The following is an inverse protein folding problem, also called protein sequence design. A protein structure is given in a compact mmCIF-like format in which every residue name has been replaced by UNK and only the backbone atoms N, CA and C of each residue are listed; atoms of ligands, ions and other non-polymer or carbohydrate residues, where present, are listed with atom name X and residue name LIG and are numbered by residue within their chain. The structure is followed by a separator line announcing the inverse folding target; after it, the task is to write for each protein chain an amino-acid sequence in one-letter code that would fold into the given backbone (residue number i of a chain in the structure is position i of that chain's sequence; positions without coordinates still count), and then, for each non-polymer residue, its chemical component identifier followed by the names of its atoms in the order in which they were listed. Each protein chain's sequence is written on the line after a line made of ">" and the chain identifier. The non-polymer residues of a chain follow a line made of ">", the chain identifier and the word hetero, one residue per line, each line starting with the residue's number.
data_IF_681953998627
#
_entry.id   IF_681953998627
#
_cell.length_a   1.000
_cell.length_b   1.000
_cell.length_c   1.000
_cell.angle_alpha   90.00
_cell.angle_beta   90.00
_cell.angle_gamma   90.00
#
_symmetry.space_group_name_H-M   'P 1'
#
loop_
_entity.id
_entity.type
_entity.pdbx_description
1 polymer ?
#
# COMPACT_ATOMS: atom_id res chain seq x y z
N UNK A 1 26.66 26.29 -36.01
CA UNK A 1 26.50 27.31 -34.98
C UNK A 1 25.46 26.16 -34.49
N UNK A 2 25.81 26.56 -32.86
CA UNK A 2 25.21 25.37 -31.78
C UNK A 2 23.90 26.19 -31.49
N UNK A 3 22.46 25.50 -31.50
CA UNK A 3 21.36 25.95 -31.03
C UNK A 3 21.62 25.22 -29.25
N UNK A 4 21.71 25.80 -28.16
CA UNK A 4 21.80 24.90 -26.94
C UNK A 4 20.41 25.26 -26.13
N UNK A 5 19.89 24.34 -26.21
CA UNK A 5 18.40 24.52 -25.71
C UNK A 5 18.95 24.62 -24.26
N UNK A 6 17.78 25.65 -23.45
CA UNK A 6 17.67 26.06 -21.67
C UNK A 6 17.67 25.07 -21.02
N UNK A 7 18.24 24.61 -20.64
CA UNK A 7 18.52 23.39 -19.32
C UNK A 7 17.36 24.17 -18.47
N UNK A 8 16.13 23.71 -18.31
CA UNK A 8 15.46 24.14 -17.17
C UNK A 8 15.43 22.84 -15.82
N UNK A 9 16.46 23.95 -14.86
CA UNK A 9 16.06 22.82 -13.76
C UNK A 9 15.26 22.79 -12.61
N UNK A 10 14.88 21.53 -12.66
CA UNK A 10 13.10 21.72 -11.81
C UNK A 10 13.72 21.13 -10.37
N UNK A 11 13.76 22.85 -10.08
CA UNK A 11 13.50 22.68 -8.17
C UNK A 11 12.81 21.50 -7.86
N UNK A 12 13.19 20.61 -7.56
CA UNK A 12 12.80 19.37 -6.54
C UNK A 12 13.23 20.68 -5.22
N UNK A 13 11.70 20.86 -4.44
CA UNK A 13 11.75 21.46 -2.80
C UNK A 13 12.39 20.56 -2.08
N UNK A 14 13.46 21.06 -1.50
CA UNK A 14 14.40 20.34 -0.30
C UNK A 14 13.41 19.16 0.61
N UNK A 15 13.81 17.90 0.34
CA UNK A 15 13.53 17.06 1.78
C UNK A 15 13.67 17.60 2.57
N UNK A 16 12.65 17.28 3.74
CA UNK A 16 13.05 17.83 5.20
C UNK A 16 13.46 17.11 5.63
N UNK A 17 14.24 17.26 6.42
CA UNK A 17 15.62 16.99 7.05
C UNK A 17 14.63 16.28 8.25
N UNK A 18 15.41 14.96 8.29
CA UNK A 18 14.27 14.23 9.63
C UNK A 18 15.37 14.37 10.77
N UNK A 19 15.00 15.12 11.83
CA UNK A 19 15.72 14.68 12.77
C UNK A 19 15.80 13.42 13.24
N UNK A 20 16.13 12.94 13.83
CA UNK A 20 16.17 11.88 14.13
C UNK A 20 15.78 11.71 15.53
N UNK A 21 14.06 12.15 16.11
CA UNK A 21 13.68 12.53 17.06
C UNK A 21 13.18 11.03 18.09
N UNK A 22 14.32 11.15 18.89
CA UNK A 22 14.28 9.39 19.65
C UNK A 22 12.38 9.08 20.18
N UNK A 23 11.86 8.49 19.64
CA UNK A 23 10.72 8.09 19.48
C UNK A 23 9.92 7.27 20.64
N UNK A 24 9.24 7.77 21.67
CA UNK A 24 8.77 6.96 22.47
C UNK A 24 8.59 5.82 22.69
N UNK A 25 8.50 4.41 23.04
CA UNK A 25 7.85 3.03 22.80
C UNK A 25 6.96 2.91 23.94
N UNK A 26 5.48 3.18 23.43
CA UNK A 26 4.63 2.99 24.58
C UNK A 26 3.90 1.63 24.37
N UNK A 27 4.53 0.63 25.64
CA UNK A 27 4.07 -0.80 25.63
C UNK A 27 2.69 -0.37 26.38
N UNK A 28 1.64 -0.87 25.34
CA UNK A 28 0.33 -1.60 25.40
C UNK A 28 -0.04 -3.12 26.43
N UNK A 29 0.36 -2.94 27.37
CA UNK A 29 0.30 -4.43 27.99
C UNK A 29 -0.91 -4.10 29.11
N UNK A 30 -1.47 -2.98 29.10
CA UNK A 30 -2.75 -2.90 29.88
C UNK A 30 -4.23 -3.41 29.35
N UNK A 31 -4.41 -3.34 27.91
CA UNK A 31 -5.73 -3.97 27.70
C UNK A 31 -5.82 -5.66 27.57
N UNK A 32 -4.63 -5.61 27.77
CA UNK A 32 -4.69 -7.19 26.73
C UNK A 32 -5.12 -8.28 28.04
N UNK A 33 -4.72 -8.32 29.25
CA UNK A 33 -4.72 -8.94 30.49
C UNK A 33 -6.06 -9.09 31.35
N UNK A 34 -7.48 -8.15 30.58
CA UNK A 34 -8.43 -7.96 30.52
C UNK A 34 -9.17 -8.78 29.57
N UNK A 35 -8.96 -9.75 28.86
CA UNK A 35 -9.46 -10.49 28.10
C UNK A 35 -9.65 -11.97 28.35
N UNK A 36 -11.01 -12.20 28.38
CA UNK A 36 -11.08 -14.07 28.71
C UNK A 36 -9.79 -14.61 27.80
N UNK A 37 -9.01 -15.53 28.60
CA UNK A 37 -8.14 -16.32 27.72
C UNK A 37 -9.44 -17.66 27.64
N UNK A 38 -9.39 -18.05 26.37
CA UNK A 38 -10.05 -18.81 25.60
C UNK A 38 -8.98 -20.17 26.40
N UNK A 39 -10.33 -20.83 27.15
CA UNK A 39 -9.77 -22.30 27.91
C UNK A 39 -9.47 -23.00 26.78
N UNK A 40 -7.77 -23.56 26.87
CA UNK A 40 -6.55 -24.46 26.10
C UNK A 40 -7.56 -25.78 26.59
N UNK A 41 -8.21 -25.95 24.88
CA UNK A 41 -7.86 -27.28 24.66
C UNK A 41 -6.62 -27.85 23.83
N UNK A 42 -6.10 -29.23 24.30
CA UNK A 42 -4.60 -29.31 24.69
C UNK A 42 -3.99 -30.09 23.62
N UNK A 43 -3.86 -29.23 22.43
CA UNK A 43 -3.20 -29.32 21.26
C UNK A 43 -2.06 -28.55 21.72
N UNK A 44 -0.87 -29.55 21.80
CA UNK A 44 0.28 -28.67 21.54
C UNK A 44 0.88 -27.78 20.75
N UNK A 45 0.43 -26.54 20.23
CA UNK A 45 0.62 -25.86 19.00
C UNK A 45 1.96 -25.37 19.16
N UNK A 46 2.36 -25.86 17.78
CA UNK A 46 4.37 -25.78 17.82
C UNK A 46 4.54 -24.15 17.05
N UNK A 47 3.34 -23.14 17.52
CA UNK A 47 3.60 -21.61 17.15
C UNK A 47 2.74 -21.03 18.86
N UNK A 48 3.34 -20.52 19.33
CA UNK A 48 2.71 -19.15 20.33
C UNK A 48 3.01 -17.53 19.91
N UNK A 49 2.24 -17.11 20.20
CA UNK A 49 2.22 -15.74 20.15
C UNK A 49 2.73 -14.72 21.29
N UNK A 50 3.03 -13.51 21.16
CA UNK A 50 3.74 -12.95 22.48
C UNK A 50 2.23 -12.13 22.83
N UNK A 51 2.23 -12.04 23.70
CA UNK A 51 0.81 -11.52 25.08
C UNK A 51 1.65 -10.18 24.92
N UNK A 52 2.49 -9.50 25.01
CA UNK A 52 3.16 -8.36 24.96
C UNK A 52 3.13 -7.84 23.11
N UNK A 53 2.85 -6.80 23.16
CA UNK A 53 2.49 -5.74 21.98
C UNK A 53 3.32 -4.67 21.86
N UNK A 54 4.46 -4.27 21.53
CA UNK A 54 5.02 -2.98 21.20
C UNK A 54 4.78 -2.06 20.40
N UNK A 55 3.86 -0.73 20.71
CA UNK A 55 3.80 0.51 19.93
C UNK A 55 4.52 1.21 20.05
N UNK A 56 5.19 1.43 18.76
CA UNK A 56 6.08 2.73 18.36
C UNK A 56 5.38 3.90 17.67
N UNK A 57 5.47 5.38 18.06
CA UNK A 57 5.02 6.41 17.95
C UNK A 57 5.48 6.65 16.10
N UNK A 58 4.11 6.71 15.19
CA UNK A 58 4.50 7.08 14.10
C UNK A 58 3.86 8.71 13.97
N UNK A 59 4.24 9.30 12.95
CA UNK A 59 3.07 10.55 12.28
C UNK A 59 2.46 10.22 12.31
N UNK A 60 1.81 11.27 13.39
CA UNK A 60 0.45 11.79 13.05
C UNK A 60 -0.60 11.91 12.20
N UNK A 61 -1.65 12.47 11.85
CA UNK A 61 -2.24 12.73 10.66
C UNK A 61 -2.21 14.62 10.71
N UNK A 62 -2.11 15.64 11.89
CA UNK A 62 -1.21 16.59 11.94
C UNK A 62 -0.02 16.53 11.80
N UNK A 63 1.34 15.98 11.64
CA UNK A 63 2.23 16.13 10.94
C UNK A 63 2.38 15.46 9.26
N UNK A 64 1.13 14.85 8.71
CA UNK A 64 1.12 14.93 7.49
C UNK A 64 -0.16 14.34 7.18
N UNK A 65 -0.49 14.56 6.04
CA UNK A 65 -1.83 14.29 5.42
C UNK A 65 -2.01 13.38 4.78
N UNK A 66 -2.55 12.31 4.83
CA UNK A 66 -2.72 11.32 4.33
C UNK A 66 -3.70 10.95 3.48
N UNK A 67 -4.87 11.83 3.54
CA UNK A 67 -6.23 11.56 2.46
C UNK A 67 -5.39 12.03 0.98
N UNK A 68 -5.58 11.12 0.14
CA UNK A 68 -5.59 11.27 -1.57
C UNK A 68 -6.35 12.65 -1.97
N UNK A 69 -6.16 13.06 -3.05
CA UNK A 69 -6.99 13.96 -3.91
C UNK A 69 -8.40 13.49 -3.51
N UNK A 70 -9.60 14.72 -3.43
CA UNK A 70 -10.91 14.49 -3.50
C UNK A 70 -11.20 14.11 -4.75
N UNK A 71 -10.54 13.99 -5.63
CA UNK A 71 -11.30 13.29 -7.37
C UNK A 71 -10.17 12.27 -7.14
N UNK A 72 -11.08 11.13 -6.99
CA UNK A 72 -10.35 9.79 -7.12
C UNK A 72 -10.62 9.40 -8.83
N UNK A 73 -9.28 8.92 -9.67
CA UNK A 73 -9.52 8.44 -11.06
C UNK A 73 -10.49 7.81 -11.59
N UNK A 74 -10.83 6.70 -10.09
CA UNK A 74 -12.04 5.77 -10.47
C UNK A 74 -13.42 6.26 -10.87
N UNK A 75 -13.65 7.91 -9.90
CA UNK A 75 -14.60 8.35 -10.34
C UNK A 75 -15.09 9.34 -11.81
N UNK A 76 -13.73 9.46 -12.56
CA UNK A 76 -14.52 9.94 -13.65
C UNK A 76 -13.82 8.94 -14.54
N UNK A 77 -14.76 7.93 -14.44
CA UNK A 77 -14.82 6.96 -15.42
C UNK A 77 -15.95 6.94 -16.32
N UNK A 78 -16.19 7.20 -17.19
CA UNK A 78 -17.23 7.05 -18.17
C UNK A 78 -17.07 6.23 -18.72
N UNK A 79 -18.66 5.92 -19.02
CA UNK A 79 -18.89 4.59 -20.12
C UNK A 79 -18.22 4.13 -20.71
N UNK A 80 -17.36 4.70 -21.88
CA UNK A 80 -16.46 4.59 -22.87
C UNK A 80 -15.06 4.27 -22.29
N UNK A 81 -14.66 5.01 -21.67
CA UNK A 81 -13.23 5.16 -21.04
C UNK A 81 -13.20 3.68 -20.92
N UNK A 82 -14.17 3.20 -19.68
CA UNK A 82 -14.19 1.98 -19.24
C UNK A 82 -14.11 0.57 -19.94
N UNK A 83 -14.92 0.75 -21.43
CA UNK A 83 -14.83 -0.20 -22.11
C UNK A 83 -13.01 0.17 -23.00
N UNK A 84 -12.40 0.89 -23.50
CA UNK A 84 -11.22 0.97 -23.80
C UNK A 84 -10.43 0.51 -22.78
N UNK A 85 -10.49 0.95 -21.33
CA UNK A 85 -9.43 0.32 -20.50
C UNK A 85 -9.70 -1.32 -20.47
N UNK A 86 -11.26 -2.01 -20.42
CA UNK A 86 -11.09 -3.54 -20.55
C UNK A 86 -10.74 -3.78 -21.73
N UNK A 87 -10.69 -3.33 -23.09
CA UNK A 87 -9.45 -3.78 -24.29
C UNK A 87 -8.64 -3.83 -24.23
N UNK A 88 -8.10 -2.49 -23.39
CA UNK A 88 -6.64 -2.39 -23.09
C UNK A 88 -5.78 -3.49 -22.19
N UNK A 89 -6.36 -3.71 -21.45
CA UNK A 89 -6.13 -4.84 -20.37
C UNK A 89 -6.39 -6.28 -20.88
N UNK A 90 -7.45 -6.34 -21.55
CA UNK A 90 -7.51 -8.11 -22.12
C UNK A 90 -6.37 -8.05 -23.51
N UNK A 91 -5.73 -7.10 -23.96
CA UNK A 91 -4.72 -7.25 -25.04
C UNK A 91 -3.50 -6.94 -24.30
N UNK A 92 -2.99 -6.53 -23.24
CA UNK A 92 -2.35 -6.91 -22.48
C UNK A 92 -2.03 -8.22 -21.84
N UNK A 93 -3.03 -8.99 -21.39
CA UNK A 93 -3.02 -9.82 -20.60
C UNK A 93 -2.62 -11.08 -21.54
N UNK A 94 -3.25 -10.73 -23.12
CA UNK A 94 -3.17 -11.81 -23.67
C UNK A 94 -1.34 -11.61 -24.27
N UNK A 95 -0.91 -10.92 -24.47
CA UNK A 95 0.17 -10.57 -25.26
C UNK A 95 1.60 -10.12 -24.83
N UNK A 96 1.25 -9.54 -23.50
CA UNK A 96 2.91 -8.99 -22.93
C UNK A 96 2.75 -9.41 -21.74
N UNK A 97 1.28 -9.90 -20.94
CA UNK A 97 1.97 -10.87 -18.95
C UNK A 97 2.14 -11.82 -19.13
N UNK A 98 3.35 -12.44 -18.86
CA UNK A 98 3.73 -13.43 -18.46
C UNK A 98 3.08 -14.38 -17.56
N UNK A 99 2.56 -15.45 -18.34
CA UNK A 99 1.71 -16.63 -17.44
C UNK A 99 2.16 -17.35 -17.34
N UNK A 100 2.66 -18.63 -16.69
CA UNK A 100 2.86 -20.23 -16.33
C UNK A 100 1.50 -20.58 -17.29
N UNK A 101 2.03 -21.37 -18.17
CA UNK A 101 0.90 -22.31 -18.89
C UNK A 101 -0.44 -22.81 -18.28
N UNK A 102 0.19 -23.47 -17.34
CA UNK A 102 -0.77 -24.03 -15.79
C UNK A 102 -1.97 -23.14 -15.63
N UNK A 103 -1.30 -21.75 -14.97
CA UNK A 103 -1.94 -20.95 -14.48
C UNK A 103 -2.66 -19.87 -15.37
N UNK A 104 -2.58 -20.06 -16.98
CA UNK A 104 -3.71 -19.56 -17.96
C UNK A 104 -5.05 -19.33 -18.00
N UNK A 105 -5.74 -20.18 -17.82
CA UNK A 105 -6.74 -20.69 -17.12
C UNK A 105 -7.17 -20.05 -16.05
N UNK A 106 -6.60 -19.38 -15.40
CA UNK A 106 -7.16 -18.24 -14.21
C UNK A 106 -6.72 -16.86 -14.78
N UNK A 107 -6.40 -16.41 -15.61
CA UNK A 107 -6.51 -15.06 -15.78
C UNK A 107 -7.84 -14.53 -16.38
N UNK A 108 -8.33 -13.44 -15.56
CA UNK A 108 -9.87 -13.19 -16.09
C UNK A 108 -9.64 -11.95 -17.49
N UNK A 109 -10.04 -12.56 -17.86
CA UNK A 109 -10.86 -11.50 -18.89
C UNK A 109 -12.08 -10.38 -19.20
N UNK A 110 -12.35 -9.64 -19.25
CA UNK A 110 -13.28 -8.65 -19.33
C UNK A 110 -14.32 -9.25 -21.00
N UNK A 111 -15.50 -8.94 -20.69
CA UNK A 111 -16.68 -9.31 -21.45
C UNK A 111 -16.90 -7.80 -21.80
#
# INVERSE_FOLDING_TARGET
>A
MSEKKPNQDIILPDSPTSSVSSRKTNRLTKYFSLLPLPASSTACSKVSFSSTVIVHETFSSAEYDRQSDNTYTCQNLTPELALDIKKELNDHKLNNMHVHPQSRQFTHFFI
#
